data_IF_509476887305
#
_entry.id   IF_509476887305
#
_cell.length_a   1.000
_cell.length_b   1.000
_cell.length_c   1.000
_cell.angle_alpha   90.00
_cell.angle_beta   90.00
_cell.angle_gamma   90.00
#
_symmetry.space_group_name_H-M   'P 1'
#
loop_
_entity.id
_entity.type
_entity.pdbx_description
1 polymer ?
#
# COMPACT_ATOMS: atom_id res chain seq x y z
N UNK A 1 -6.98 7.31 13.34
CA UNK A 1 -5.32 7.47 12.99
C UNK A 1 -4.24 7.51 13.71
N UNK A 2 -4.39 8.94 14.00
CA UNK A 2 -3.83 9.29 15.05
C UNK A 2 -3.61 8.69 16.43
N UNK A 3 -5.16 8.64 17.20
CA UNK A 3 -4.84 7.79 17.88
C UNK A 3 -4.23 6.24 18.45
N UNK A 4 -4.08 5.83 17.12
CA UNK A 4 -3.73 4.43 17.07
C UNK A 4 -2.59 4.65 16.82
N UNK A 5 -1.71 5.46 16.30
CA UNK A 5 -0.18 6.00 16.11
C UNK A 5 0.25 5.90 17.48
N UNK A 6 -0.61 7.11 18.19
CA UNK A 6 -0.12 7.66 19.77
C UNK A 6 0.05 6.39 20.59
N UNK A 7 -1.01 5.56 20.86
CA UNK A 7 -1.08 4.01 21.66
C UNK A 7 -0.07 2.89 21.26
N UNK A 8 0.48 2.67 19.74
CA UNK A 8 1.06 2.10 19.61
C UNK A 8 2.46 2.80 20.30
N UNK A 9 2.71 3.88 19.76
CA UNK A 9 4.41 4.73 19.85
C UNK A 9 4.62 4.87 21.85
N UNK A 10 3.95 5.03 22.42
CA UNK A 10 3.13 5.09 23.89
C UNK A 10 3.41 3.55 24.76
N UNK A 11 3.18 2.41 24.02
CA UNK A 11 3.33 1.17 24.25
C UNK A 11 4.51 0.76 24.45
N UNK A 12 5.98 0.77 23.21
CA UNK A 12 6.93 0.40 22.36
C UNK A 12 7.71 1.58 22.95
N UNK A 13 7.31 2.94 23.78
CA UNK A 13 8.09 3.94 24.20
C UNK A 13 8.85 4.58 23.08
N UNK A 14 8.45 4.83 21.39
CA UNK A 14 9.02 5.03 20.53
C UNK A 14 9.17 6.65 20.42
N UNK A 15 9.91 7.42 19.92
CA UNK A 15 10.00 8.77 19.75
C UNK A 15 9.01 9.30 18.65
N UNK A 16 8.00 9.76 18.73
CA UNK A 16 7.64 10.77 17.70
C UNK A 16 7.80 12.04 17.33
N UNK A 17 7.22 12.13 15.98
CA UNK A 17 7.14 13.63 15.36
C UNK A 17 5.76 13.41 14.27
N UNK A 18 4.94 14.71 14.57
CA UNK A 18 3.79 14.81 14.39
C UNK A 18 4.06 16.17 13.02
N UNK A 19 3.45 15.89 12.36
CA UNK A 19 3.50 16.59 11.30
C UNK A 19 2.45 16.59 10.61
N UNK A 20 1.60 17.64 10.47
CA UNK A 20 0.01 18.35 9.80
C UNK A 20 0.36 18.47 8.78
N UNK A 21 0.15 16.88 7.73
CA UNK A 21 0.53 16.97 6.30
C UNK A 21 -1.51 18.01 5.71
N UNK A 22 -2.39 18.36 6.31
CA UNK A 22 -2.85 19.01 6.03
C UNK A 22 -2.74 20.19 5.43
N UNK A 23 -2.08 21.23 5.65
CA UNK A 23 -1.73 22.48 5.77
C UNK A 23 -0.60 22.92 4.54
N UNK A 24 -0.10 20.82 4.33
CA UNK A 24 0.55 21.18 2.51
C UNK A 24 -0.48 20.66 1.91
N UNK A 25 -1.19 19.63 2.19
CA UNK A 25 -1.83 18.86 1.18
C UNK A 25 -3.21 19.99 0.20
N UNK A 26 -3.95 20.20 0.98
CA UNK A 26 -5.12 21.64 0.20
C UNK A 26 -4.83 22.10 0.12
N UNK A 27 -3.68 23.21 -0.09
CA UNK A 27 -3.36 24.51 -0.83
C UNK A 27 -3.08 23.51 -2.45
N UNK A 28 -1.65 22.32 -1.92
CA UNK A 28 -1.36 21.56 -3.69
C UNK A 28 -2.50 21.49 -4.10
N UNK A 29 -3.25 20.60 -3.53
CA UNK A 29 -4.75 20.42 -4.20
C UNK A 29 -5.86 20.79 -5.32
N UNK A 30 -5.87 22.19 -4.43
CA UNK A 30 -6.31 23.67 -4.74
C UNK A 30 -5.80 23.89 -5.80
N UNK A 31 -4.22 23.67 -6.06
CA UNK A 31 -3.65 24.45 -7.51
C UNK A 31 -3.59 23.58 -8.20
N UNK A 32 -3.60 22.01 -8.20
CA UNK A 32 -3.70 21.24 -9.00
C UNK A 32 -4.86 21.11 -9.52
N UNK A 33 -6.32 21.22 -9.12
CA UNK A 33 -7.29 21.33 -9.47
C UNK A 33 -7.53 22.48 -10.70
N UNK A 34 -7.00 23.46 -10.61
CA UNK A 34 -7.21 24.57 -11.34
C UNK A 34 -6.23 24.36 -12.35
N UNK A 35 -5.77 23.58 -13.06
CA UNK A 35 -4.86 23.14 -14.11
C UNK A 35 -5.48 22.58 -15.27
N UNK A 36 -5.36 23.26 -16.42
CA UNK A 36 -6.65 22.90 -17.71
C UNK A 36 -5.82 21.97 -18.10
N UNK A 37 -5.94 20.55 -18.03
CA UNK A 37 -5.73 19.54 -18.32
C UNK A 37 -6.94 18.78 -19.10
N UNK A 38 -6.55 18.07 -20.16
CA UNK A 38 -7.94 17.21 -20.92
C UNK A 38 -7.68 15.64 -19.95
N UNK A 39 -9.15 15.51 -19.19
CA UNK A 39 -9.20 14.53 -18.16
C UNK A 39 -9.19 12.85 -19.32
N UNK A 40 -8.98 11.92 -19.57
CA UNK A 40 -8.52 10.74 -19.97
C UNK A 40 -9.32 9.72 -19.49
N UNK A 41 -10.27 9.43 -20.07
CA UNK A 41 -11.07 8.06 -19.65
C UNK A 41 -10.43 6.65 -19.99
N UNK A 42 -10.08 5.83 -18.95
CA UNK A 42 -9.34 4.82 -18.92
C UNK A 42 -10.07 3.80 -18.16
N UNK A 43 -9.79 2.65 -18.50
CA UNK A 43 -10.67 1.12 -17.42
C UNK A 43 -9.75 1.14 -16.85
N UNK A 44 -8.34 1.23 -16.83
CA UNK A 44 -7.36 0.72 -16.04
C UNK A 44 -6.27 1.49 -15.58
N UNK A 45 -5.64 1.60 -14.74
CA UNK A 45 -4.51 2.42 -14.31
C UNK A 45 -3.18 1.82 -15.03
N UNK A 46 -2.51 2.24 -15.47
CA UNK A 46 -0.80 1.76 -16.24
C UNK A 46 0.17 1.04 -15.69
N UNK A 47 0.08 1.25 -14.32
CA UNK A 47 1.12 0.71 -13.45
C UNK A 47 0.58 -0.67 -12.61
N UNK A 48 -1.03 -0.49 -12.61
CA UNK A 48 -1.43 -1.92 -11.99
C UNK A 48 -2.42 -2.73 -12.99
N UNK A 49 -2.59 -2.19 -13.89
CA UNK A 49 -3.40 -2.70 -15.14
C UNK A 49 -5.02 -3.20 -14.68
N UNK A 50 -5.40 -2.99 -13.11
CA UNK A 50 -6.69 -3.36 -12.65
C UNK A 50 -7.77 -1.96 -12.62
N UNK A 51 -8.93 -2.51 -13.00
CA UNK A 51 -9.97 -1.03 -13.04
C UNK A 51 -9.93 -0.65 -11.73
N UNK A 52 -9.69 1.02 -11.68
CA UNK A 52 -9.49 1.77 -10.54
C UNK A 52 -10.00 2.91 -10.77
N UNK A 53 -11.23 3.90 -10.20
CA UNK A 53 -11.29 5.01 -10.49
C UNK A 53 -9.93 5.79 -10.07
N UNK A 54 -9.75 7.05 -10.52
CA UNK A 54 -8.84 7.89 -11.09
C UNK A 54 -7.69 8.07 -9.66
N UNK A 55 -6.72 7.50 -9.44
CA UNK A 55 -6.46 7.65 -7.84
C UNK A 55 -5.26 8.91 -7.34
N UNK A 56 -5.37 9.89 -8.32
CA UNK A 56 -4.36 11.14 -8.48
C UNK A 56 -4.63 11.92 -7.00
N UNK A 57 -5.78 12.04 -6.35
CA UNK A 57 -5.89 12.44 -5.49
C UNK A 57 -4.91 12.38 -4.06
N UNK A 58 -5.21 10.67 -4.27
CA UNK A 58 -4.91 9.51 -3.18
C UNK A 58 -3.29 9.70 -2.89
N UNK A 59 -2.98 9.11 -4.36
CA UNK A 59 -1.29 9.25 -4.75
C UNK A 59 -0.65 10.17 -4.32
N UNK A 60 -1.19 11.63 -4.62
CA UNK A 60 -0.50 12.93 -4.26
C UNK A 60 -0.43 12.94 -2.57
N UNK A 61 -1.33 12.32 -1.90
CA UNK A 61 -1.17 12.65 -0.31
C UNK A 61 -0.05 11.64 0.34
N UNK A 62 -0.10 10.18 -0.38
CA UNK A 62 1.01 9.70 -0.20
C UNK A 62 2.70 9.75 -0.64
N UNK A 63 2.33 10.67 -1.88
CA UNK A 63 4.12 11.49 -2.30
C UNK A 63 4.21 12.42 -1.56
N UNK A 64 3.70 13.14 -0.78
CA UNK A 64 4.41 14.18 -0.17
C UNK A 64 4.10 13.56 1.14
N UNK A 65 4.00 12.62 2.24
CA UNK A 65 4.16 11.90 3.05
C UNK A 65 6.13 11.41 2.89
N UNK A 66 6.10 10.66 1.28
CA UNK A 66 7.70 10.28 1.29
C UNK A 66 8.25 11.12 1.25
N UNK A 67 7.99 12.61 0.51
CA UNK A 67 8.77 13.22 0.69
C UNK A 67 9.29 14.05 1.75
N UNK A 68 8.10 14.40 3.00
CA UNK A 68 8.67 14.93 4.46
C UNK A 68 9.33 13.66 5.20
N UNK A 69 9.17 12.23 4.97
CA UNK A 69 9.57 11.61 5.34
C UNK A 69 11.60 11.11 5.19
N UNK A 70 11.27 11.50 3.53
CA UNK A 70 12.94 11.49 3.37
C UNK A 70 13.45 12.89 4.03
N UNK A 71 13.22 14.17 3.87
CA UNK A 71 13.31 15.14 4.11
C UNK A 71 13.95 14.98 5.59
N UNK A 72 13.49 14.78 6.66
CA UNK A 72 13.34 14.30 7.96
C UNK A 72 14.62 13.46 8.00
N UNK A 73 14.38 12.65 7.55
CA UNK A 73 15.69 11.44 7.05
C UNK A 73 16.66 11.84 7.06
N UNK A 74 16.75 12.57 5.82
CA UNK A 74 18.48 13.21 5.27
C UNK A 74 19.04 14.53 6.71
N UNK A 75 18.23 15.13 7.18
CA UNK A 75 18.66 16.22 8.18
C UNK A 75 19.11 15.50 9.66
N UNK A 76 18.18 14.09 9.79
CA UNK A 76 19.08 13.51 11.32
C UNK A 76 20.03 12.39 10.37
N UNK A 77 20.65 11.98 9.61
CA UNK A 77 21.01 11.06 9.22
C UNK A 77 20.25 10.07 9.35
N UNK A 78 19.09 9.54 8.66
CA UNK A 78 18.32 8.48 9.29
C UNK A 78 18.12 7.48 7.88
N UNK A 79 17.74 6.46 7.69
CA UNK A 79 16.94 5.67 6.52
C UNK A 79 15.64 5.87 6.86
N UNK A 80 14.88 5.56 5.61
CA UNK A 80 13.42 5.40 5.38
C UNK A 80 12.94 3.56 5.43
N UNK A 81 12.41 3.62 6.65
CA UNK A 81 11.22 2.23 6.37
C UNK A 81 10.42 2.12 6.11
N UNK A 82 10.22 0.93 5.25
CA UNK A 82 8.60 0.69 4.84
C UNK A 82 7.95 0.17 5.01
N UNK A 83 6.85 -0.32 5.05
CA UNK A 83 5.43 -0.91 6.10
C UNK A 83 4.90 -1.65 4.54
N UNK A 84 5.19 -1.72 3.56
CA UNK A 84 4.53 -2.64 1.93
C UNK A 84 4.65 -3.72 2.71
N UNK A 85 3.63 -4.73 3.18
CA UNK A 85 3.75 -6.12 3.18
C UNK A 85 3.60 -7.15 2.09
N UNK A 86 3.85 -8.20 2.21
CA UNK A 86 4.28 -9.24 0.44
C UNK A 86 2.98 -9.25 -0.15
N UNK A 87 1.97 -8.95 0.71
CA UNK A 87 0.24 -9.03 0.06
C UNK A 87 -0.07 -7.78 -0.35
N UNK A 88 0.54 -6.76 0.00
CA UNK A 88 0.50 -5.47 -1.01
C UNK A 88 1.07 -4.57 -1.99
N UNK A 89 2.46 -5.92 -1.85
CA UNK A 89 3.86 -5.55 -2.91
C UNK A 89 3.23 -6.84 -3.73
N UNK A 90 2.26 -7.68 -3.88
CA UNK A 90 2.26 -8.46 -4.79
C UNK A 90 0.76 -8.28 -5.31
N UNK A 91 0.55 -7.88 -4.70
CA UNK A 91 -1.33 -6.87 -5.34
C UNK A 91 -0.89 -5.60 -5.89
N UNK A 92 0.00 -4.94 -5.84
CA UNK A 92 0.49 -3.98 -6.34
C UNK A 92 -0.34 -2.74 -5.51
N UNK A 93 -0.80 -3.04 -4.46
CA UNK A 93 -1.30 -1.96 -3.51
C UNK A 93 -0.36 -1.07 -2.58
N UNK A 94 0.42 -0.60 -3.36
CA UNK A 94 1.25 0.64 -2.52
C UNK A 94 0.86 1.71 -3.65
N UNK A 95 1.57 3.40 -3.52
CA UNK A 95 1.66 4.11 -4.19
C UNK A 95 3.00 4.37 -4.76
N UNK A 96 3.26 4.05 -5.89
CA UNK A 96 4.49 4.15 -6.65
C UNK A 96 5.29 5.56 -6.33
N UNK A 97 6.41 5.48 -5.73
CA UNK A 97 6.84 6.68 -5.13
C UNK A 97 6.32 7.37 -4.08
N UNK A 98 5.46 6.63 -3.43
CA UNK A 98 4.86 7.04 -2.80
C UNK A 98 5.11 6.23 -0.76
N UNK A 99 4.14 5.65 -0.69
CA UNK A 99 4.30 4.49 0.57
C UNK A 99 5.26 3.90 0.15
N UNK A 100 5.28 3.20 -1.40
CA UNK A 100 6.17 2.01 -1.79
C UNK A 100 7.55 2.86 -2.10
N UNK A 101 7.70 3.90 -1.48
CA UNK A 101 9.29 4.39 -1.50
C UNK A 101 9.65 4.44 -0.66
N UNK A 102 11.18 3.62 -0.40
CA UNK A 102 11.79 3.34 1.10
C UNK A 102 13.02 2.98 0.73
N UNK A 103 13.88 3.27 1.66
CA UNK A 103 15.11 1.96 1.45
C UNK A 103 15.48 0.86 2.09
N UNK A 104 14.41 0.61 2.83
CA UNK A 104 14.28 -0.82 3.31
C UNK A 104 12.67 -1.25 3.86
N UNK A 105 12.55 -2.27 3.76
CA UNK A 105 10.82 -3.25 3.85
C UNK A 105 11.38 -4.21 4.77
N UNK A 106 11.16 -4.12 6.07
CA UNK A 106 11.41 -4.81 7.03
C UNK A 106 9.99 -6.64 7.39
N UNK A 107 8.92 -6.16 6.84
CA UNK A 107 8.18 -6.62 6.71
C UNK A 107 7.91 -6.86 5.10
N UNK A 108 8.51 -6.54 3.93
CA UNK A 108 8.19 -6.99 2.41
C UNK A 108 7.69 -8.70 2.55
N UNK A 109 8.06 -9.49 3.18
CA UNK A 109 8.51 -11.25 2.77
C UNK A 109 7.30 -11.58 3.72
N UNK A 110 6.45 -10.66 4.51
CA UNK A 110 5.74 -11.39 5.35
C UNK A 110 4.53 -11.10 4.50
N UNK A 111 3.13 -12.25 4.55
CA UNK A 111 1.89 -12.24 4.01
C UNK A 111 1.17 -11.36 5.35
N UNK A 112 0.11 -10.68 4.96
CA UNK A 112 -0.50 -9.93 5.60
C UNK A 112 -1.11 -10.79 6.77
N UNK A 113 -1.50 -12.37 6.82
CA UNK A 113 -2.03 -12.74 7.86
C UNK A 113 -0.52 -12.79 8.97
N UNK A 114 0.80 -13.16 8.13
CA UNK A 114 1.81 -13.26 9.11
C UNK A 114 1.99 -11.97 9.58
N UNK A 115 1.82 -11.02 9.54
CA UNK A 115 2.48 -9.38 9.81
C UNK A 115 1.31 -9.48 10.80
N UNK A 116 0.32 -10.16 10.79
CA UNK A 116 -0.84 -10.15 12.12
C UNK A 116 -0.43 -11.14 13.06
N UNK A 117 -0.44 -12.51 12.91
CA UNK A 117 0.75 -13.21 13.86
C UNK A 117 2.01 -12.53 14.43
N UNK A 118 2.92 -11.77 13.87
CA UNK A 118 3.83 -10.99 14.13
C UNK A 118 3.44 -10.05 15.06
N UNK A 119 2.65 -9.13 15.02
CA UNK A 119 1.84 -8.10 15.69
C UNK A 119 1.18 -8.67 17.42
N UNK A 120 0.74 -10.14 17.03
CA UNK A 120 0.11 -10.54 18.05
C UNK A 120 1.47 -10.74 18.91
N UNK A 121 2.04 -11.59 18.36
CA UNK A 121 3.49 -12.10 18.82
C UNK A 121 4.28 -10.93 19.80
N UNK A 122 4.63 -9.87 19.17
CA UNK A 122 4.94 -8.39 19.57
C UNK A 122 4.48 -7.70 20.51
N UNK A 123 3.10 -7.75 20.99
CA UNK A 123 2.31 -7.38 22.00
C UNK A 123 1.41 -6.10 21.20
N UNK A 124 1.59 -5.59 20.22
CA UNK A 124 0.39 -4.96 19.68
C UNK A 124 -1.03 -4.71 19.92
N UNK A 125 -1.61 -3.72 20.77
CA UNK A 125 -2.73 -3.77 20.85
C UNK A 125 -3.47 -4.31 20.37
N UNK A 126 -4.64 -4.98 20.65
CA UNK A 126 -5.51 -5.47 20.48
C UNK A 126 -6.68 -4.42 19.09
N UNK A 127 -6.60 -3.27 19.71
CA UNK A 127 -7.62 -2.94 18.59
C UNK A 127 -7.15 -1.97 17.70
N UNK A 128 -5.61 -2.15 17.07
CA UNK A 128 -5.27 -1.80 16.41
C UNK A 128 -4.90 -3.59 15.15
N UNK A 129 -4.24 -4.33 16.02
CA UNK A 129 -4.67 -5.85 15.43
C UNK A 129 -6.15 -6.12 14.56
N UNK A 130 -7.14 -5.79 15.24
CA UNK A 130 -8.95 -5.83 14.66
C UNK A 130 -9.28 -5.13 13.75
N UNK A 131 -8.49 -3.73 13.81
CA UNK A 131 -8.72 -2.63 13.01
C UNK A 131 -8.87 -3.35 11.63
N UNK A 132 -9.87 -3.10 10.18
CA UNK A 132 -10.20 -3.52 9.17
C UNK A 132 -9.18 -2.66 8.17
N UNK A 133 -8.51 -3.47 7.36
CA UNK A 133 -7.11 -2.82 6.53
C UNK A 133 -7.68 -1.31 5.72
N UNK A 134 -7.10 -0.50 5.69
CA UNK A 134 -7.78 0.56 4.91
C UNK A 134 -6.60 1.35 4.58
N UNK A 135 -6.94 1.78 3.49
CA UNK A 135 -5.35 2.85 2.77
C UNK A 135 -5.32 4.36 3.41
N UNK A 136 -6.32 4.77 4.01
CA UNK A 136 -6.02 5.99 5.15
C UNK A 136 -5.95 7.11 4.14
N UNK A 137 -6.80 7.37 3.01
CA UNK A 137 -6.47 8.13 1.90
C UNK A 137 -7.79 9.04 2.32
N UNK A 138 -8.80 8.26 2.58
CA UNK A 138 -10.39 8.86 1.58
C UNK A 138 -11.42 8.93 3.48
N UNK A 139 -10.62 8.45 4.24
CA UNK A 139 -11.14 8.32 5.38
C UNK A 139 -12.45 7.45 6.08
N UNK A 140 -12.92 7.14 5.09
CA UNK A 140 -14.24 6.37 4.48
C UNK A 140 -14.37 4.89 4.43
N UNK A 141 -15.61 4.12 4.50
CA UNK A 141 -15.57 2.45 4.15
C UNK A 141 -14.99 2.30 3.14
N UNK A 142 -15.25 2.83 1.76
CA UNK A 142 -14.57 2.92 0.77
C UNK A 142 -13.41 2.78 0.23
N UNK A 143 -12.46 2.82 1.18
CA UNK A 143 -10.95 2.60 1.60
C UNK A 143 -10.51 1.22 2.20
N UNK A 144 -11.38 0.76 2.24
CA UNK A 144 -11.31 -0.70 2.78
C UNK A 144 -10.30 -1.57 1.37
N UNK A 145 -9.05 -2.08 1.59
CA UNK A 145 -8.67 -2.52 0.91
C UNK A 145 -9.32 -3.97 0.74
N UNK A 146 -9.33 -4.67 1.05
CA UNK A 146 -10.30 -6.10 0.45
C UNK A 146 -11.50 -5.87 0.15
N UNK A 147 -11.73 -4.81 0.05
CA UNK A 147 -13.53 -4.15 -0.98
C UNK A 147 -12.60 -3.61 -2.28
N UNK A 148 -11.40 -2.96 -2.41
CA UNK A 148 -10.60 -2.65 -3.87
C UNK A 148 -10.08 -3.90 -4.21
N UNK A 149 -9.71 -4.92 -3.58
CA UNK A 149 -9.28 -6.19 -3.97
C UNK A 149 -10.59 -7.24 -4.33
N UNK A 150 -11.49 -7.16 -4.25
CA UNK A 150 -12.53 -7.93 -3.76
C UNK A 150 -12.35 -9.57 -3.77
N UNK A 151 -11.33 -9.66 -2.75
CA UNK A 151 -10.66 -10.59 -1.72
C UNK A 151 -10.37 -10.46 -0.66
N UNK A 152 -10.46 -11.25 0.16
CA UNK A 152 -10.21 -10.96 1.47
C UNK A 152 -8.26 -11.42 1.56
N UNK A 153 -7.46 -10.46 2.38
CA UNK A 153 -6.29 -11.27 2.55
C UNK A 153 -5.94 -12.36 3.22
N UNK A 154 -6.82 -13.00 4.07
CA UNK A 154 -7.42 -14.23 4.31
C UNK A 154 -7.19 -15.66 2.82
N UNK A 155 -8.38 -15.30 2.08
CA UNK A 155 -7.93 -16.00 0.86
C UNK A 155 -6.77 -15.61 0.05
N UNK A 156 -6.83 -14.45 -0.17
CA UNK A 156 -5.43 -14.17 -0.65
C UNK A 156 -4.23 -14.75 -0.58
N UNK A 157 -3.80 -14.78 0.70
CA UNK A 157 -2.61 -15.34 0.97
C UNK A 157 -2.69 -16.56 1.16
N UNK A 158 -3.67 -17.42 1.45
CA UNK A 158 -4.13 -18.68 1.50
C UNK A 158 -3.56 -19.76 -0.16
N UNK A 159 -4.37 -18.82 -1.28
CA UNK A 159 -4.19 -19.60 -2.40
C UNK A 159 -2.95 -19.28 -2.83
N UNK A 160 -2.16 -17.74 -2.47
CA UNK A 160 -0.85 -17.29 -3.36
C UNK A 160 -0.52 -18.23 -2.83
N UNK A 161 -0.03 -18.81 -1.12
CA UNK A 161 0.77 -19.63 -0.93
C UNK A 161 0.51 -21.47 -1.61
N UNK A 162 -0.56 -21.58 -1.69
CA UNK A 162 -0.78 -22.77 -2.37
C UNK A 162 -0.69 -23.03 -4.15
N UNK A 163 -0.66 -21.77 -4.98
CA UNK A 163 -0.09 -21.26 -5.92
C UNK A 163 1.63 -21.98 -6.07
N UNK A 164 2.34 -21.35 -5.03
CA UNK A 164 3.47 -21.12 -5.31
C UNK A 164 4.47 -22.56 -4.32
N UNK A 165 3.59 -23.05 -3.98
CA UNK A 165 3.74 -24.65 -3.19
C UNK A 165 3.35 -25.71 -4.23
N UNK A 166 2.84 -24.95 -5.10
CA UNK A 166 2.53 -26.31 -6.53
C UNK A 166 1.19 -26.71 -5.48
N UNK A 167 0.49 -26.53 -4.78
CA UNK A 167 -0.88 -27.79 -3.88
C UNK A 167 -2.06 -27.79 -5.12
N UNK A 168 -2.74 -28.43 -4.91
CA UNK A 168 -3.93 -28.03 -4.90
C UNK A 168 -4.66 -27.58 -4.69
N UNK A 169 -5.50 -26.93 -5.72
CA UNK A 169 -6.12 -25.31 -5.84
C UNK A 169 -8.01 -25.59 -5.66
N UNK A 170 -7.65 -27.01 -5.82
CA UNK A 170 -9.47 -27.67 -5.90
C UNK A 170 -10.49 -26.85 -4.59
N UNK A 171 -9.77 -27.10 -3.69
CA UNK A 171 -10.49 -26.77 -2.21
C UNK A 171 -11.01 -24.67 -1.96
N UNK A 172 -10.40 -24.43 -3.32
CA UNK A 172 -10.43 -22.66 -3.41
C UNK A 172 -11.80 -22.63 -4.50
N UNK A 173 -12.37 -21.32 -4.01
CA UNK A 173 -13.82 -20.87 -5.40
C UNK A 173 -12.62 -20.57 -6.72
N UNK A 174 -12.92 -20.81 -7.76
CA UNK A 174 -12.18 -20.43 -9.31
C UNK A 174 -12.62 -19.15 -9.58
N UNK A 175 -13.17 -18.44 -8.54
CA UNK A 175 -13.23 -17.12 -9.12
C UNK A 175 -12.68 -15.79 -8.17
N UNK A 176 -12.03 -16.69 -6.98
CA UNK A 176 -10.69 -16.54 -5.99
C UNK A 176 -9.45 -16.65 -6.54
N UNK A 177 -9.27 -17.58 -7.56
CA UNK A 177 -8.29 -18.22 -7.74
C UNK A 177 -7.58 -17.63 -8.81
N UNK A 178 -8.68 -17.32 -9.39
CA UNK A 178 -8.50 -16.22 -10.87
C UNK A 178 -8.35 -15.08 -10.55
N UNK A 179 -9.30 -14.10 -9.49
CA UNK A 179 -8.37 -13.20 -9.14
C UNK A 179 -6.90 -12.86 -8.24
N UNK A 180 -6.57 -13.80 -7.58
CA UNK A 180 -5.20 -13.84 -6.97
C UNK A 180 -4.14 -13.66 -8.14
N UNK A 181 -4.38 -14.47 -9.01
CA UNK A 181 -3.54 -14.32 -10.54
C UNK A 181 -3.91 -13.13 -11.34
N UNK A 182 -5.06 -12.17 -11.86
CA UNK A 182 -5.00 -10.94 -11.93
C UNK A 182 -4.35 -10.10 -10.93
N UNK A 183 -4.70 -10.25 -9.97
CA UNK A 183 -4.01 -9.03 -8.96
C UNK A 183 -2.38 -9.01 -9.47
N UNK A 184 -2.08 -10.37 -9.02
CA UNK A 184 -0.14 -10.60 -9.22
C UNK A 184 0.43 -10.31 -10.56
N UNK A 185 -0.14 -10.74 -12.23
CA UNK A 185 -0.31 -10.35 -13.65
C UNK A 185 -0.27 -8.93 -13.44
N UNK A 186 -1.08 -8.21 -12.70
CA UNK A 186 -1.41 -6.70 -12.91
C UNK A 186 0.19 -5.64 -12.42
N UNK A 187 0.35 -5.96 -11.16
CA UNK A 187 1.07 -5.86 -10.48
C UNK A 187 2.45 -6.21 -10.47
N UNK A 188 2.94 -7.29 -11.38
CA UNK A 188 4.56 -7.97 -11.35
C UNK A 188 5.40 -6.45 -11.95
N UNK A 189 5.20 -6.24 -12.72
CA UNK A 189 5.46 -4.65 -13.17
C UNK A 189 5.62 -3.26 -12.44
N UNK A 190 5.08 -3.48 -11.75
CA UNK A 190 5.04 -2.05 -10.97
C UNK A 190 6.03 -1.26 -10.37
N UNK A 191 6.94 -2.09 -9.87
CA UNK A 191 8.10 -1.49 -9.57
C UNK A 191 9.04 -0.98 -10.64
N UNK A 192 8.92 -1.74 -11.89
CA UNK A 192 9.61 -1.82 -12.68
C UNK A 192 10.06 -0.16 -13.53
N UNK A 193 11.02 0.35 -13.83
CA UNK A 193 11.34 1.51 -14.73
C UNK A 193 11.65 1.28 -16.00
N UNK A 194 11.59 0.43 -17.14
CA UNK A 194 11.51 -0.01 -19.02
C UNK A 194 12.82 0.91 -18.74
N UNK A 195 13.87 1.08 -18.70
CA UNK A 195 14.64 1.79 -19.78
C UNK A 195 14.64 1.35 -21.28
N UNK A 196 14.35 2.87 -22.38
CA UNK A 196 14.42 2.63 -23.47
C UNK A 196 16.13 2.27 -24.52
N UNK A 197 15.97 0.65 -24.95
CA UNK A 197 17.62 0.32 -25.37
C UNK A 197 17.48 1.05 -26.30
N UNK A 198 18.72 1.56 -26.95
CA UNK A 198 19.05 1.74 -28.03
C UNK A 198 18.91 0.58 -29.15
N UNK A 199 18.04 0.59 -30.17
CA UNK A 199 18.28 -0.63 -30.84
C UNK A 199 19.48 -1.04 -31.74
N UNK A 200 20.76 -1.89 -31.85
CA UNK A 200 21.83 -2.29 -32.15
C UNK A 200 21.69 -2.61 -33.43
#
# INVERSE_FOLDING_TARGET
DVEYAELLADKFDIETLKVNMKEINEPLENRLKNIDIEETERSHWPQTKIPTPNPAEQNIQTRLRMMTLYYIAEKKNYVVMGTSNKSEILTGYYTLYGDGATDMRPIGDLNKTQVWELAEVLGVPEKIINRPPTGGCRGDESDRDEKEFGISYEDFDQIYESINNNDDLSKFEEGDVKRVKELIDAARDKSDIPTFKIAE
#
